data_IF_884713240055
#
_entry.id   IF_884713240055
#
_cell.length_a   1.000
_cell.length_b   1.000
_cell.length_c   1.000
_cell.angle_alpha   90.00
_cell.angle_beta   90.00
_cell.angle_gamma   90.00
#
_symmetry.space_group_name_H-M   'P 1'
#
loop_
_entity.id
_entity.type
_entity.pdbx_description
1 polymer ?
#
# COMPACT_ATOMS: atom_id res chain seq x y z
N UNK A 1 -9.12 -12.09 3.88
CA UNK A 1 -8.63 -11.05 2.95
C UNK A 1 -9.57 -9.80 4.21
N UNK A 2 -8.75 -9.21 4.07
CA UNK A 2 -9.05 -7.72 5.15
C UNK A 2 -9.04 -6.56 4.06
N UNK A 3 -9.48 -5.86 4.10
CA UNK A 3 -9.84 -4.40 3.80
C UNK A 3 -9.56 -3.17 4.45
N UNK A 4 -9.03 -2.08 4.07
CA UNK A 4 -9.01 -0.88 4.85
C UNK A 4 -8.41 0.64 4.02
N UNK A 5 -9.26 1.59 4.54
CA UNK A 5 -8.64 3.26 3.61
C UNK A 5 -7.35 3.25 4.24
N UNK A 6 -6.68 3.72 3.05
CA UNK A 6 -5.62 3.95 3.03
C UNK A 6 -5.38 5.80 1.93
N UNK A 7 -4.10 6.19 2.44
CA UNK A 7 -3.83 7.19 1.78
C UNK A 7 -2.45 7.48 0.93
N UNK A 8 -1.76 7.92 0.04
CA UNK A 8 -0.94 7.93 -0.38
C UNK A 8 -0.17 9.23 -0.40
N UNK A 9 0.36 9.87 -0.39
CA UNK A 9 0.79 11.58 -0.18
C UNK A 9 2.50 11.42 -1.21
N UNK A 10 2.90 12.64 -1.00
CA UNK A 10 3.73 13.61 -2.00
C UNK A 10 4.00 13.28 -3.24
N UNK A 11 2.86 13.91 -3.81
CA UNK A 11 2.29 14.36 -5.42
C UNK A 11 1.71 15.12 -5.01
N UNK A 12 1.08 16.48 -6.21
CA UNK A 12 0.18 18.06 -6.06
C UNK A 12 -0.71 17.50 -5.26
N UNK A 13 -1.24 16.10 -5.12
CA UNK A 13 -2.43 15.67 -4.52
C UNK A 13 -2.56 14.63 -3.83
N UNK A 14 -3.28 14.32 -2.56
CA UNK A 14 -3.24 12.94 -1.81
C UNK A 14 -4.01 11.98 -2.72
N UNK A 15 -3.37 10.91 -2.87
CA UNK A 15 -3.94 9.65 -3.35
C UNK A 15 -5.08 8.86 -2.44
N UNK A 16 -6.01 8.86 -2.88
CA UNK A 16 -7.09 7.93 -1.53
C UNK A 16 -7.60 6.39 -2.57
N UNK A 17 -7.53 5.81 -1.65
CA UNK A 17 -7.14 4.54 -1.87
C UNK A 17 -7.97 3.04 -1.24
N UNK A 18 -8.21 1.94 -1.59
CA UNK A 18 -8.53 0.99 -0.60
C UNK A 18 -7.74 -0.22 -0.70
N UNK A 19 -6.66 -0.81 0.34
CA UNK A 19 -5.69 -1.86 0.91
C UNK A 19 -6.66 -3.11 0.56
N UNK A 20 -6.06 -3.77 -0.04
CA UNK A 20 -6.62 -5.29 0.13
C UNK A 20 -5.60 -6.22 0.11
N UNK A 21 -5.05 -7.12 1.50
CA UNK A 21 -4.36 -8.01 2.27
C UNK A 21 -5.00 -9.36 1.31
N UNK A 22 -3.91 -9.54 0.68
CA UNK A 22 -4.19 -11.43 0.04
C UNK A 22 -2.79 -12.27 -0.07
N UNK A 23 -2.54 -13.19 0.71
CA UNK A 23 -1.57 -14.12 1.14
C UNK A 23 0.05 -13.11 1.07
N UNK A 24 -0.17 -12.48 2.01
CA UNK A 24 1.13 -11.96 2.65
C UNK A 24 1.75 -10.59 1.48
N UNK A 25 1.19 -10.19 0.54
CA UNK A 25 1.00 -9.55 -0.11
C UNK A 25 -0.32 -8.42 0.09
N UNK A 26 0.10 -6.81 0.14
CA UNK A 26 -1.19 -5.67 0.40
C UNK A 26 -1.15 -5.19 -1.06
N UNK A 27 -2.22 -5.02 -1.46
CA UNK A 27 -2.39 -4.04 -2.96
C UNK A 27 -3.20 -3.14 -2.74
N UNK A 28 -2.69 -1.90 -3.21
CA UNK A 28 -3.88 -0.28 -2.69
C UNK A 28 -4.15 -0.38 -4.54
N UNK A 29 -5.13 0.09 -4.22
CA UNK A 29 -5.70 0.63 -5.57
C UNK A 29 -6.70 2.18 -5.18
N UNK A 30 -6.21 3.20 -5.74
CA UNK A 30 -6.68 4.49 -5.94
C UNK A 30 -8.23 4.60 -6.22
N UNK A 31 -8.80 5.56 -5.79
CA UNK A 31 -10.80 5.54 -5.69
C UNK A 31 -10.77 6.00 -7.29
N UNK A 32 -9.51 6.78 -8.09
CA UNK A 32 -9.97 7.34 -9.15
C UNK A 32 -9.24 6.21 -10.43
N UNK A 33 -9.08 4.92 -9.79
CA UNK A 33 -8.03 4.31 -11.14
C UNK A 33 -6.60 4.70 -11.36
N UNK A 34 -6.24 5.82 -10.87
CA UNK A 34 -4.54 6.60 -11.24
C UNK A 34 -3.45 5.63 -10.91
N UNK A 35 -3.56 4.71 -9.90
CA UNK A 35 -2.81 4.36 -9.27
C UNK A 35 -3.24 2.81 -8.84
N UNK A 36 -2.31 1.73 -8.88
CA UNK A 36 -2.10 0.31 -8.29
C UNK A 36 -0.44 0.18 -8.04
N UNK A 37 -0.78 0.17 -6.44
CA UNK A 37 0.88 -0.50 -5.45
C UNK A 37 0.51 -1.68 -5.21
N UNK A 38 1.22 -3.37 -5.44
CA UNK A 38 1.13 -3.94 -4.68
C UNK A 38 2.28 -4.14 -3.56
N UNK A 39 2.63 -4.30 -2.89
CA UNK A 39 3.78 -4.64 -1.76
C UNK A 39 4.18 -6.14 -1.06
N UNK A 40 4.94 -6.15 -0.79
CA UNK A 40 5.45 -7.64 -0.14
C UNK A 40 6.43 -7.47 0.67
N UNK A 41 6.76 -8.55 1.89
CA UNK A 41 7.65 -8.45 2.43
C UNK A 41 8.58 -9.58 1.60
N UNK A 42 10.08 -8.99 1.58
CA UNK A 42 10.96 -10.43 1.05
C UNK A 42 11.27 -10.99 2.11
N UNK A 43 12.88 -12.12 1.55
CA UNK A 43 13.26 -12.86 2.59
C UNK A 43 13.85 -12.49 3.69
N UNK A 44 14.24 -11.20 3.88
CA UNK A 44 14.91 -10.37 4.85
C UNK A 44 13.77 -9.83 5.78
N UNK A 45 12.31 -9.58 5.15
CA UNK A 45 11.40 -9.19 6.35
C UNK A 45 11.27 -7.27 5.76
N UNK A 46 11.94 -6.90 4.42
CA UNK A 46 11.86 -5.62 4.62
C UNK A 46 10.87 -5.39 3.11
N UNK A 47 10.16 -4.59 3.12
CA UNK A 47 8.76 -3.98 2.17
C UNK A 47 9.60 -4.21 0.71
N UNK A 48 9.14 -4.45 -0.26
CA UNK A 48 9.48 -4.20 -1.62
C UNK A 48 7.89 -3.93 -2.49
N UNK A 49 8.48 -3.26 -3.42
CA UNK A 49 7.13 -3.38 -4.35
C UNK A 49 7.52 -4.75 -5.84
N UNK A 50 6.14 -5.11 -5.83
CA UNK A 50 5.74 -6.26 -6.78
C UNK A 50 5.46 -6.32 -7.65
N UNK A 51 4.33 -5.43 -7.55
CA UNK A 51 3.75 -4.86 -9.15
C UNK A 51 2.82 -3.45 -8.57
N UNK A 52 2.06 -3.73 -9.80
CA UNK A 52 1.36 -1.98 -9.90
C UNK A 52 1.60 -1.16 -11.10
N UNK A 53 0.99 -0.03 -11.30
CA UNK A 53 1.04 0.85 -12.47
C UNK A 53 2.34 1.35 -12.20
N UNK A 54 2.70 2.33 -13.55
CA UNK A 54 3.63 3.26 -13.37
C UNK A 54 3.22 4.66 -14.08
N UNK A 55 4.12 5.61 -14.00
CA UNK A 55 4.89 6.08 -12.71
C UNK A 55 3.87 5.20 -11.32
N UNK A 56 4.96 5.36 -10.23
CA UNK A 56 4.94 5.11 -8.65
C UNK A 56 6.25 6.14 -8.15
N UNK A 57 5.63 6.82 -7.03
CA UNK A 57 7.04 7.19 -6.09
C UNK A 57 7.53 5.65 -4.80
N UNK A 58 8.43 5.49 -4.81
CA UNK A 58 9.27 4.54 -3.95
C UNK A 58 9.01 4.52 -2.72
N UNK A 59 8.77 5.91 -2.33
CA UNK A 59 8.40 6.19 -0.82
C UNK A 59 7.09 5.94 -0.61
N UNK A 60 6.61 5.33 -1.78
CA UNK A 60 4.36 5.24 -1.20
C UNK A 60 4.95 3.89 -0.82
N UNK A 61 6.14 3.12 -0.81
CA UNK A 61 6.44 1.69 -0.21
C UNK A 61 6.35 2.02 1.53
N UNK A 62 7.26 2.92 1.64
CA UNK A 62 7.37 2.71 2.97
C UNK A 62 6.09 3.85 3.91
N UNK A 63 5.29 4.74 3.17
CA UNK A 63 4.05 5.10 3.43
C UNK A 63 3.04 4.07 3.96
N UNK A 64 2.43 3.33 2.60
CA UNK A 64 2.23 2.06 2.56
C UNK A 64 2.54 1.08 3.77
N UNK A 65 3.71 0.44 3.99
CA UNK A 65 4.03 -0.15 5.03
C UNK A 65 3.54 0.58 6.52
N UNK A 66 3.69 1.63 6.77
CA UNK A 66 3.70 2.02 8.31
C UNK A 66 1.89 2.30 8.23
N UNK A 67 0.86 2.47 7.30
CA UNK A 67 -0.35 1.99 7.41
C UNK A 67 -1.05 1.05 8.12
N UNK A 68 -0.27 -0.19 7.33
CA UNK A 68 -0.31 -1.68 7.31
C UNK A 68 -0.02 -1.91 8.86
N UNK A 69 0.93 -1.42 9.39
CA UNK A 69 1.39 -1.68 10.45
C UNK A 69 -0.02 -0.79 11.42
N UNK A 70 0.24 -0.29 11.76
CA UNK A 70 -0.83 0.86 12.35
C UNK A 70 -2.24 -0.03 11.82
N UNK A 71 -2.96 -0.36 10.97
CA UNK A 71 -4.06 -1.09 10.88
C UNK A 71 -4.16 -2.07 11.36
N UNK A 72 -2.85 -3.28 10.99
CA UNK A 72 -2.74 -4.86 12.21
C UNK A 72 -2.76 -4.38 13.28
N UNK A 73 -2.75 -3.40 13.97
CA UNK A 73 -2.21 -2.74 15.51
C UNK A 73 -3.61 -2.53 16.37
N UNK A 74 -4.27 -1.91 15.34
CA UNK A 74 -5.92 -1.62 15.82
C UNK A 74 -6.63 -2.50 16.67
N UNK A 75 -6.08 -4.10 15.93
CA UNK A 75 -7.07 -5.34 15.99
C UNK A 75 -7.19 -6.01 17.16
N UNK A 76 -6.34 -5.50 18.41
CA UNK A 76 -6.57 -5.83 19.31
C UNK A 76 -7.26 -5.46 20.46
#
# INVERSE_FOLDING_TARGET
MEEFEAVLTGTDTDVNGTVISNAGAYTFKAIDDSLELTIARDTEGNWERIGGTEPYLSGWIDELAEQIHTNNSKVI
#
